data_IF_696085125644
#
_entry.id   IF_696085125644
#
_cell.length_a   1.000
_cell.length_b   1.000
_cell.length_c   1.000
_cell.angle_alpha   90.00
_cell.angle_beta   90.00
_cell.angle_gamma   90.00
#
_symmetry.space_group_name_H-M   'P 1'
#
loop_
_entity.id
_entity.type
_entity.pdbx_description
1 polymer ?
#
# COMPACT_ATOMS: atom_id res chain seq x y z
N UNK A 1 39.87 19.50 -2.85
CA UNK A 1 38.63 20.04 -3.38
C UNK A 1 37.75 19.06 -4.10
N UNK A 2 38.54 18.73 -5.22
CA UNK A 2 37.86 18.04 -6.58
C UNK A 2 37.55 16.87 -6.08
N UNK A 3 38.36 16.15 -5.46
CA UNK A 3 38.44 15.01 -5.43
C UNK A 3 36.74 14.65 -3.86
N UNK A 4 36.79 15.62 -3.10
CA UNK A 4 36.19 15.38 -2.28
C UNK A 4 34.40 15.44 -2.38
N UNK A 5 34.81 16.83 -3.48
CA UNK A 5 33.30 16.76 -4.01
C UNK A 5 33.12 15.94 -4.88
N UNK A 6 33.92 14.96 -5.73
CA UNK A 6 32.92 13.57 -6.62
C UNK A 6 32.75 12.46 -5.35
N UNK A 7 33.26 12.45 -4.43
CA UNK A 7 33.24 11.39 -3.35
C UNK A 7 31.53 11.85 -2.53
N UNK A 8 31.40 13.04 -2.50
CA UNK A 8 30.04 13.36 -2.08
C UNK A 8 29.07 13.25 -2.92
N UNK A 9 29.14 13.54 -4.43
CA UNK A 9 28.22 13.25 -5.02
C UNK A 9 28.37 11.59 -5.64
N UNK A 10 29.06 11.15 -5.24
CA UNK A 10 28.84 9.45 -5.56
C UNK A 10 27.86 9.14 -4.34
N UNK A 11 28.10 9.29 -3.33
CA UNK A 11 27.17 9.27 -1.94
C UNK A 11 26.23 10.22 -2.00
N UNK A 12 25.72 10.64 -2.31
CA UNK A 12 24.33 11.56 -2.68
C UNK A 12 23.59 10.74 -3.56
N UNK A 13 24.66 10.40 -5.00
CA UNK A 13 23.50 9.66 -5.70
C UNK A 13 23.37 7.96 -5.55
N UNK A 14 23.81 7.55 -4.06
CA UNK A 14 23.99 6.30 -3.85
C UNK A 14 22.61 6.47 -2.32
N UNK A 15 22.49 7.75 -1.95
CA UNK A 15 21.16 7.84 -1.08
C UNK A 15 20.46 8.27 -1.77
N UNK A 16 20.15 8.88 -2.91
CA UNK A 16 18.97 9.22 -3.88
C UNK A 16 18.64 8.30 -4.03
N UNK A 17 19.48 7.51 -4.59
CA UNK A 17 19.36 6.02 -5.91
C UNK A 17 18.75 5.14 -4.87
N UNK A 18 18.72 4.70 -3.71
CA UNK A 18 18.28 4.10 -2.83
C UNK A 18 16.96 4.33 -2.32
N UNK A 19 16.91 5.59 -1.91
CA UNK A 19 15.66 5.99 -1.40
C UNK A 19 14.71 6.32 -2.40
N UNK A 20 14.67 6.20 -3.60
CA UNK A 20 14.07 5.87 -5.00
C UNK A 20 13.42 4.48 -5.07
N UNK A 21 14.66 3.92 -5.32
CA UNK A 21 14.34 2.15 -5.57
C UNK A 21 13.09 1.76 -4.29
N UNK A 22 13.21 2.21 -3.02
CA UNK A 22 12.47 1.71 -1.81
C UNK A 22 11.48 2.52 -1.78
N UNK A 23 11.04 3.26 -2.36
CA UNK A 23 9.53 4.08 -2.67
C UNK A 23 9.17 3.38 -3.61
N UNK A 24 9.97 3.58 -5.05
CA UNK A 24 9.33 2.85 -6.19
C UNK A 24 8.61 2.05 -5.62
N UNK A 25 9.16 0.89 -5.35
CA UNK A 25 9.15 -0.44 -4.73
C UNK A 25 7.90 -0.61 -4.14
N UNK A 26 7.98 -0.01 -2.88
CA UNK A 26 6.98 -0.08 -2.01
C UNK A 26 5.70 0.74 -2.97
N UNK A 27 5.63 1.30 -3.29
CA UNK A 27 4.32 1.95 -3.66
C UNK A 27 4.04 0.68 -4.98
N UNK A 28 5.01 -0.07 -5.52
CA UNK A 28 4.65 -0.78 -6.90
C UNK A 28 3.76 -2.39 -6.23
N UNK A 29 4.31 -2.31 -5.11
CA UNK A 29 3.41 -3.34 -4.35
C UNK A 29 1.64 -3.46 -4.20
N UNK A 30 1.77 -1.61 -4.13
CA UNK A 30 -0.08 -1.52 -4.23
C UNK A 30 -0.01 -0.49 -5.13
N UNK A 31 -0.08 -0.82 -6.33
CA UNK A 31 -0.39 0.31 -7.27
C UNK A 31 -1.73 1.23 -7.34
N UNK A 32 -2.72 0.24 -7.29
CA UNK A 32 -4.03 0.66 -6.76
C UNK A 32 -4.41 1.23 -5.41
N UNK A 33 -3.73 1.17 -4.11
CA UNK A 33 -3.58 2.31 -3.26
C UNK A 33 -2.98 3.37 -3.47
N UNK A 34 -1.96 3.47 -4.33
CA UNK A 34 -1.12 4.65 -4.75
C UNK A 34 -2.11 5.59 -5.75
N UNK A 35 -3.02 4.56 -6.95
CA UNK A 35 -3.93 5.34 -7.56
C UNK A 35 -4.94 5.87 -6.95
N UNK A 36 -5.52 5.50 -5.71
CA UNK A 36 -6.64 5.99 -4.62
C UNK A 36 -5.82 7.28 -4.06
N UNK A 37 -4.30 7.54 -3.17
CA UNK A 37 -4.41 8.54 -2.94
C UNK A 37 -4.15 9.78 -3.85
N UNK A 38 -3.81 9.63 -5.60
CA UNK A 38 -3.43 9.93 -6.68
C UNK A 38 -4.85 10.78 -6.92
N UNK A 39 -5.80 10.09 -7.00
CA UNK A 39 -7.51 10.43 -7.26
C UNK A 39 -8.10 11.34 -5.70
N UNK A 40 -7.45 11.33 -4.68
CA UNK A 40 -8.11 12.52 -3.64
C UNK A 40 -6.37 14.00 -4.29
N UNK A 41 -5.69 13.30 -4.28
CA UNK A 41 -5.05 15.08 -4.48
C UNK A 41 -5.58 15.06 -6.09
N UNK A 42 -6.19 14.89 -7.41
CA UNK A 42 -6.68 15.32 -8.24
C UNK A 42 -8.22 15.99 -8.47
N UNK A 43 -8.93 14.91 -6.78
CA UNK A 43 -10.24 15.75 -6.31
C UNK A 43 -10.83 16.64 -6.89
N UNK A 44 -10.17 18.14 -6.67
CA UNK A 44 -10.50 19.06 -6.99
C UNK A 44 -10.71 19.60 -8.33
N UNK A 45 -9.85 18.84 -8.86
CA UNK A 45 -10.05 19.10 -10.47
C UNK A 45 -10.62 18.05 -11.54
N UNK A 46 -10.28 16.60 -11.06
CA UNK A 46 -11.19 15.27 -11.59
C UNK A 46 -11.59 14.87 -10.78
N UNK A 47 -13.52 14.75 -10.73
CA UNK A 47 -14.50 14.10 -9.80
C UNK A 47 -13.94 12.85 -10.02
N UNK A 48 -13.77 11.97 -8.32
CA UNK A 48 -13.84 10.45 -8.53
C UNK A 48 -15.11 9.49 -9.18
N UNK A 49 -16.48 10.22 -9.77
CA UNK A 49 -17.40 10.42 -9.66
C UNK A 49 -16.93 9.82 -11.67
N UNK A 50 -16.33 10.92 -12.11
CA UNK A 50 -16.35 11.13 -13.80
C UNK A 50 -16.01 9.81 -14.08
N UNK A 51 -16.66 9.44 -15.47
CA UNK A 51 -16.26 8.24 -16.26
C UNK A 51 -14.61 8.60 -16.40
N UNK A 52 -14.12 7.17 -16.61
CA UNK A 52 -12.17 7.42 -16.61
C UNK A 52 -11.76 8.06 -15.55
N UNK A 53 -11.80 8.51 -15.10
CA UNK A 53 -11.61 8.89 -13.24
C UNK A 53 -9.97 7.79 -12.72
N UNK A 54 -10.78 6.63 -12.66
CA UNK A 54 -10.16 5.55 -12.13
C UNK A 54 -9.15 5.36 -13.07
N UNK A 55 -9.36 5.20 -14.39
CA UNK A 55 -8.14 4.02 -15.15
C UNK A 55 -7.33 5.51 -15.20
N UNK A 56 -7.55 7.07 -15.60
CA UNK A 56 -6.89 7.68 -15.42
C UNK A 56 -5.72 7.92 -14.23
N UNK A 57 -6.34 7.92 -13.03
CA UNK A 57 -5.35 7.68 -11.31
C UNK A 57 -5.15 6.42 -11.77
N UNK A 58 -4.94 5.08 -11.88
CA UNK A 58 -4.26 3.96 -12.02
C UNK A 58 -2.96 4.34 -12.79
N UNK A 59 -3.29 4.82 -14.23
CA UNK A 59 -2.13 5.10 -15.55
C UNK A 59 -0.90 5.98 -14.58
N UNK A 60 -1.90 6.92 -13.91
CA UNK A 60 -0.61 7.80 -13.52
C UNK A 60 0.15 7.16 -12.46
N UNK A 61 -0.52 6.30 -11.84
CA UNK A 61 0.51 5.24 -10.24
C UNK A 61 1.36 4.54 -10.89
N UNK A 62 0.92 4.35 -12.07
CA UNK A 62 2.21 3.11 -12.97
C UNK A 62 2.96 3.97 -13.69
N UNK A 63 2.60 5.40 -13.66
CA UNK A 63 3.70 6.06 -14.50
C UNK A 63 4.72 6.61 -13.20
N UNK A 64 4.02 6.79 -12.15
CA UNK A 64 4.87 7.33 -10.64
C UNK A 64 5.78 6.40 -10.12
N UNK A 65 5.03 5.25 -9.77
CA UNK A 65 5.97 4.19 -8.98
C UNK A 65 6.98 3.67 -10.25
N UNK A 66 6.58 3.24 -11.50
CA UNK A 66 7.58 3.08 -12.08
C UNK A 66 8.76 4.08 -12.95
N UNK A 67 8.61 5.17 -12.94
CA UNK A 67 9.22 6.07 -13.14
C UNK A 67 10.48 6.45 -11.70
N UNK A 68 9.50 6.41 -10.36
CA UNK A 68 10.41 6.45 -9.49
C UNK A 68 11.51 5.68 -9.21
N UNK A 69 11.17 4.46 -9.35
CA UNK A 69 11.89 2.76 -8.89
C UNK A 69 13.04 3.18 -10.36
N UNK A 70 12.76 3.48 -11.46
CA UNK A 70 14.06 3.49 -12.46
C UNK A 70 14.60 4.77 -12.44
N UNK A 71 14.19 5.64 -12.08
CA UNK A 71 15.06 6.57 -11.83
C UNK A 71 15.62 6.44 -10.78
N UNK A 72 15.54 5.52 -9.27
CA UNK A 72 16.52 5.11 -8.66
C UNK A 72 17.40 3.87 -9.34
N UNK A 73 17.16 3.26 -9.71
CA UNK A 73 17.86 2.20 -10.26
C UNK A 73 18.68 2.27 -11.40
N UNK A 74 18.50 3.35 -12.02
CA UNK A 74 19.29 4.13 -12.97
C UNK A 74 20.75 4.57 -12.54
N UNK A 75 19.77 5.76 -11.46
CA UNK A 75 21.31 6.42 -10.66
C UNK A 75 22.45 5.45 -10.24
N UNK A 76 21.32 4.22 -9.21
CA UNK A 76 22.56 3.43 -8.49
C UNK A 76 23.40 2.93 -9.53
N UNK A 77 23.12 2.52 -10.68
CA UNK A 77 23.60 1.66 -12.29
C UNK A 77 24.69 2.59 -12.39
N UNK A 78 24.45 3.94 -12.44
CA UNK A 78 25.30 4.94 -13.60
C UNK A 78 24.62 4.82 -14.79
N UNK A 79 23.45 4.43 -15.19
CA UNK A 79 22.89 4.67 -16.93
C UNK A 79 22.24 5.69 -17.05
N UNK A 80 22.26 6.03 -18.41
CA UNK A 80 22.09 7.57 -18.76
C UNK A 80 22.06 8.40 -17.31
N UNK A 81 23.28 8.53 -16.64
CA UNK A 81 23.49 9.69 -15.75
C UNK A 81 22.93 10.74 -15.91
N UNK A 82 23.64 11.88 -16.61
CA UNK A 82 23.05 12.99 -17.24
C UNK A 82 21.30 13.10 -17.09
N UNK A 83 20.73 12.16 -18.29
CA UNK A 83 18.97 12.16 -17.84
C UNK A 83 18.45 11.99 -16.67
N UNK A 84 19.39 11.42 -16.24
CA UNK A 84 18.32 10.67 -14.37
C UNK A 84 18.88 11.82 -13.36
N UNK A 85 19.78 12.32 -13.54
CA UNK A 85 20.59 13.19 -12.99
C UNK A 85 19.63 14.36 -12.98
N UNK A 86 19.18 14.98 -14.41
CA UNK A 86 17.87 16.12 -14.22
C UNK A 86 16.39 15.63 -13.78
N UNK A 87 16.37 14.42 -14.66
CA UNK A 87 14.83 14.10 -14.28
C UNK A 87 14.95 13.79 -12.33
N UNK A 88 16.04 13.33 -11.62
CA UNK A 88 15.63 13.24 -10.41
C UNK A 88 15.25 14.73 -9.56
N UNK A 89 16.17 15.13 -10.25
CA UNK A 89 16.04 16.79 -9.67
C UNK A 89 14.30 17.49 -9.83
N UNK A 90 14.05 17.36 -11.33
CA UNK A 90 12.29 17.72 -11.29
C UNK A 90 11.44 16.96 -10.79
N UNK A 91 12.02 15.65 -10.51
CA UNK A 91 10.69 14.58 -10.10
C UNK A 91 10.53 15.44 -8.51
N UNK A 92 11.87 15.54 -7.38
CA UNK A 92 11.98 16.04 -6.30
C UNK A 92 11.37 17.42 -6.28
N UNK A 93 11.43 18.30 -6.96
CA UNK A 93 11.33 19.58 -7.39
C UNK A 93 9.36 19.73 -7.04
N UNK A 94 9.14 18.65 -7.98
CA UNK A 94 7.36 18.32 -8.12
C UNK A 94 6.90 17.72 -6.97
N UNK A 95 7.74 16.71 -6.53
CA UNK A 95 7.28 15.87 -4.86
C UNK A 95 7.94 16.81 -3.41
N UNK A 96 9.14 17.78 -3.70
CA UNK A 96 8.75 18.96 -2.72
C UNK A 96 7.48 20.01 -3.01
N UNK A 97 7.33 20.51 -3.66
CA UNK A 97 6.52 21.52 -3.97
C UNK A 97 4.62 20.65 -3.81
N UNK A 98 4.83 19.77 -3.64
CA UNK A 98 3.45 18.27 -3.21
C UNK A 98 3.37 17.99 -1.96
N UNK A 99 4.26 18.17 -1.28
CA UNK A 99 4.43 17.92 0.00
C UNK A 99 4.60 18.95 1.04
N UNK A 100 5.10 20.26 0.70
CA UNK A 100 4.81 21.10 1.04
C UNK A 100 3.09 21.57 0.97
N UNK A 101 2.51 21.78 -0.01
CA UNK A 101 0.88 21.44 -0.11
C UNK A 101 -0.02 20.81 0.79
N UNK A 102 0.76 19.73 1.20
CA UNK A 102 -0.12 18.26 1.96
C UNK A 102 0.53 19.05 3.23
N UNK A 103 1.64 19.48 3.50
CA UNK A 103 1.82 20.28 5.04
C UNK A 103 1.02 21.60 5.21
N UNK A 104 0.99 22.08 4.40
CA UNK A 104 -0.38 23.68 4.91
C UNK A 104 -1.42 22.89 4.61
N UNK A 105 -2.15 22.44 3.20
CA UNK A 105 -3.70 22.06 2.93
C UNK A 105 -4.43 21.18 3.55
N UNK A 106 -3.46 20.24 4.31
CA UNK A 106 -3.88 19.21 4.89
C UNK A 106 -4.81 18.27 4.30
N UNK A 107 -5.00 18.14 2.74
CA UNK A 107 -5.97 17.32 2.23
C UNK A 107 -6.24 16.29 2.15
N UNK A 108 -5.12 15.63 2.56
CA UNK A 108 -5.06 13.64 2.94
C UNK A 108 -4.80 13.91 3.90
N UNK A 109 -5.17 12.60 4.58
CA UNK A 109 -4.48 11.77 6.15
C UNK A 109 -2.74 11.41 5.90
N UNK A 110 -2.55 10.84 4.67
CA UNK A 110 -0.68 10.53 4.76
C UNK A 110 -0.38 10.70 3.69
N UNK A 111 0.84 11.32 3.49
CA UNK A 111 1.45 11.93 2.07
C UNK A 111 1.55 10.33 1.18
N UNK A 112 1.69 9.09 1.66
CA UNK A 112 1.57 7.95 0.53
C UNK A 112 3.34 8.04 -0.35
N UNK A 113 4.47 8.57 0.50
CA UNK A 113 5.33 8.84 -0.13
C UNK A 113 6.38 7.04 0.22
N UNK A 114 6.16 6.65 0.68
CA UNK A 114 6.47 4.98 0.96
C UNK A 114 5.21 4.00 1.01
N UNK A 115 4.07 4.43 0.27
CA UNK A 115 3.01 3.35 0.00
C UNK A 115 2.04 3.49 1.42
N UNK A 116 1.49 2.40 1.59
CA UNK A 116 1.05 1.92 3.19
C UNK A 116 2.17 1.26 3.70
N UNK A 117 2.98 1.20 3.52
CA UNK A 117 4.94 -0.04 4.32
C UNK A 117 4.87 1.38 5.56
N UNK A 118 4.83 2.75 4.71
CA UNK A 118 5.69 3.28 6.06
C UNK A 118 4.80 4.54 5.86
N UNK A 119 3.83 5.07 7.09
CA UNK A 119 3.21 6.25 6.72
C UNK A 119 3.74 7.26 7.80
N UNK A 120 4.49 7.99 7.12
CA UNK A 120 5.00 9.65 7.87
C UNK A 120 4.00 10.40 7.64
N UNK A 121 4.51 11.17 8.37
CA UNK A 121 3.64 12.61 8.99
C UNK A 121 3.87 13.34 7.70
N UNK A 122 3.06 14.67 7.03
CA UNK A 122 3.56 15.45 6.45
C UNK A 122 4.69 16.37 6.90
N UNK A 123 5.42 16.98 7.78
CA UNK A 123 5.96 17.41 7.93
C UNK A 123 7.36 16.25 8.16
N UNK A 124 7.61 15.12 8.05
CA UNK A 124 8.41 14.04 7.91
C UNK A 124 8.79 14.17 6.16
N UNK A 125 7.77 13.60 5.70
CA UNK A 125 7.61 13.64 4.18
C UNK A 125 8.43 14.96 3.52
N UNK A 126 7.83 16.28 4.39
CA UNK A 126 8.41 17.67 3.70
C UNK A 126 9.98 17.45 4.04
N UNK A 127 10.71 17.26 5.07
CA UNK A 127 11.55 17.29 5.68
C UNK A 127 12.45 16.27 5.05
N UNK A 128 12.32 15.14 4.85
CA UNK A 128 12.83 13.76 3.78
C UNK A 128 13.20 14.73 2.22
N UNK A 129 12.08 15.34 1.76
CA UNK A 129 12.18 15.73 0.15
C UNK A 129 13.16 17.24 0.43
N UNK A 130 13.28 17.97 1.32
CA UNK A 130 13.77 19.45 1.64
C UNK A 130 15.50 18.71 1.50
N UNK A 131 15.65 17.69 2.39
CA UNK A 131 16.90 16.52 2.38
C UNK A 131 17.72 16.27 1.08
N UNK A 132 16.14 15.49 0.40
CA UNK A 132 17.01 14.45 -0.92
C UNK A 132 17.28 15.47 -2.08
N UNK A 133 16.30 16.77 -2.30
CA UNK A 133 16.55 17.53 -3.16
C UNK A 133 18.02 18.69 -3.43
N UNK A 134 18.78 19.02 -2.64
CA UNK A 134 20.08 19.01 -2.69
C UNK A 134 21.32 18.00 -2.74
N UNK A 135 20.67 16.80 -2.57
CA UNK A 135 21.79 15.77 -3.15
C UNK A 135 21.35 15.73 -4.17
N UNK A 136 20.06 15.21 -5.11
CA UNK A 136 19.83 15.37 -6.80
C UNK A 136 20.57 16.55 -7.18
N UNK A 137 20.58 17.98 -7.05
CA UNK A 137 21.07 19.00 -7.15
C UNK A 137 22.27 18.52 -7.43
N UNK A 138 22.98 18.06 -6.27
CA UNK A 138 24.64 17.82 -6.06
C UNK A 138 25.00 17.00 -6.94
N UNK A 139 24.36 15.82 -7.09
CA UNK A 139 24.22 14.58 -8.45
C UNK A 139 24.37 15.46 -9.97
N UNK A 140 23.41 16.07 -9.95
CA UNK A 140 23.49 16.69 -11.10
C UNK A 140 24.57 17.48 -11.43
N UNK A 141 25.38 18.52 -10.95
CA UNK A 141 26.31 19.00 -10.97
C UNK A 141 27.18 18.33 -11.25
N UNK A 142 27.55 17.37 -11.00
CA UNK A 142 28.84 16.21 -10.84
C UNK A 142 28.18 14.58 -12.32
N UNK A 143 27.31 14.99 -12.58
CA UNK A 143 26.49 14.00 -13.51
C UNK A 143 27.63 13.49 -14.25
N UNK A 144 28.29 14.39 -15.23
CA UNK A 144 29.42 13.99 -15.90
C UNK A 144 30.77 12.91 -15.31
N UNK A 145 30.92 13.14 -14.11
CA UNK A 145 31.83 12.61 -13.44
C UNK A 145 31.59 11.58 -12.57
N UNK A 146 30.28 11.32 -12.23
CA UNK A 146 29.48 9.95 -11.74
C UNK A 146 29.96 8.30 -12.42
N UNK A 147 30.74 7.84 -11.97
CA UNK A 147 30.94 6.47 -12.13
C UNK A 147 29.67 5.37 -12.77
N UNK A 148 29.85 4.76 -14.27
CA UNK A 148 29.18 4.16 -14.77
C UNK A 148 29.86 2.56 -14.49
N UNK A 149 28.98 2.05 -13.98
CA UNK A 149 28.52 0.68 -14.03
C UNK A 149 28.74 -0.44 -14.72
N UNK A 150 28.18 0.36 -16.16
CA UNK A 150 27.65 -0.57 -17.61
C UNK A 150 28.92 0.39 -18.81
N UNK A 151 29.40 -0.16 -19.56
CA UNK A 151 29.87 0.29 -21.26
C UNK A 151 28.48 1.47 -21.63
N UNK A 152 28.71 1.85 -22.64
CA UNK A 152 28.00 2.28 -23.66
C UNK A 152 26.82 1.52 -24.18
N UNK A 153 27.81 -0.14 -24.73
CA UNK A 153 27.26 -0.85 -25.55
C UNK A 153 26.23 -1.85 -24.66
N UNK A 154 26.57 -2.05 -23.63
CA UNK A 154 26.19 -2.98 -22.48
C UNK A 154 24.85 -2.49 -21.53
N UNK A 155 25.05 -0.75 -21.49
CA UNK A 155 23.99 -0.36 -20.24
C UNK A 155 22.35 -0.69 -20.99
N UNK A 156 22.22 -0.96 -21.89
CA UNK A 156 20.55 -1.05 -22.21
C UNK A 156 20.00 -2.21 -21.73
N UNK A 157 21.07 -3.51 -21.80
CA UNK A 157 20.70 -4.83 -20.66
C UNK A 157 19.73 -4.40 -19.47
N UNK A 158 20.90 -3.99 -18.43
CA UNK A 158 19.84 -3.65 -17.38
C UNK A 158 19.08 -2.36 -17.06
N UNK A 159 18.83 -1.59 -17.89
CA UNK A 159 17.86 -1.11 -18.46
C UNK A 159 16.74 -1.59 -18.96
N UNK A 160 16.82 -2.20 -19.75
CA UNK A 160 15.41 -3.01 -19.99
C UNK A 160 15.05 -4.25 -19.16
N UNK A 161 15.71 -4.76 -18.41
CA UNK A 161 15.32 -5.93 -17.71
C UNK A 161 14.87 -5.12 -15.91
N UNK A 162 15.11 -3.83 -15.53
CA UNK A 162 14.77 -2.78 -14.99
C UNK A 162 13.39 -2.42 -15.46
N UNK A 163 13.16 -2.15 -16.53
CA UNK A 163 11.97 -1.57 -16.73
C UNK A 163 11.04 -2.72 -16.80
N UNK A 164 11.33 -4.26 -17.84
CA UNK A 164 10.50 -4.87 -17.80
C UNK A 164 10.06 -5.41 -16.87
N UNK A 165 11.12 -5.55 -15.91
CA UNK A 165 10.65 -5.90 -14.75
C UNK A 165 9.80 -5.53 -13.46
N UNK A 166 9.82 -4.31 -13.26
CA UNK A 166 9.09 -3.48 -12.61
C UNK A 166 7.30 -3.29 -12.61
N UNK A 167 7.27 -2.86 -14.41
CA UNK A 167 5.98 -3.16 -15.51
C UNK A 167 5.34 -4.52 -14.73
N UNK A 168 6.31 -5.75 -15.12
CA UNK A 168 5.79 -7.36 -14.66
C UNK A 168 5.07 -7.22 -13.02
N UNK A 169 6.37 -6.82 -12.30
CA UNK A 169 6.03 -6.66 -10.69
C UNK A 169 4.79 -5.57 -10.19
N UNK A 170 4.78 -4.67 -11.18
CA UNK A 170 3.18 -3.61 -10.93
C UNK A 170 2.09 -4.64 -11.70
N UNK A 171 2.07 -5.02 -12.55
CA UNK A 171 1.02 -5.69 -13.13
C UNK A 171 0.60 -6.86 -12.63
N UNK A 172 1.83 -7.87 -12.18
CA UNK A 172 0.80 -8.75 -11.47
C UNK A 172 0.57 -8.34 -9.67
N UNK A 173 0.86 -7.31 -9.29
CA UNK A 173 0.10 -7.03 -7.94
C UNK A 173 -1.02 -5.87 -8.10
N UNK A 174 -1.48 -5.71 -9.46
CA UNK A 174 -2.40 -5.07 -9.44
C UNK A 174 -3.56 -6.08 -10.32
N UNK A 175 -3.05 -7.19 -10.87
CA UNK A 175 -3.97 -8.55 -11.34
C UNK A 175 -4.36 -9.37 -10.20
N UNK A 176 -3.39 -9.72 -9.43
CA UNK A 176 -3.63 -10.26 -8.04
C UNK A 176 -3.69 -9.57 -7.04
N UNK A 177 -3.59 -9.96 -5.89
CA UNK A 177 -3.61 -9.29 -4.60
C UNK A 177 -2.06 -9.22 -4.41
N UNK A 178 -1.79 -7.84 -4.01
CA UNK A 178 -0.44 -7.35 -2.90
C UNK A 178 0.29 -8.54 -3.02
N UNK A 179 2.33 -8.42 -3.13
CA UNK A 179 2.83 -9.84 -2.32
C UNK A 179 3.03 -9.40 -0.79
N UNK A 180 3.01 -8.54 -0.51
CA UNK A 180 2.52 -7.48 0.97
C UNK A 180 2.18 -7.27 1.09
N UNK A 181 0.74 -7.43 1.85
CA UNK A 181 -0.25 -6.60 2.59
C UNK A 181 0.00 -6.18 3.63
N UNK A 182 0.42 -4.82 3.30
CA UNK A 182 0.77 -4.05 4.44
C UNK A 182 -0.30 -2.99 5.04
N UNK A 183 -1.38 -3.49 4.66
CA UNK A 183 -2.72 -3.27 5.12
C UNK A 183 -3.21 -3.97 6.29
N UNK A 184 -4.52 -3.31 7.37
CA UNK A 184 -4.70 -3.97 8.54
C UNK A 184 -5.44 -5.43 8.29
N UNK A 185 -6.24 -5.72 6.93
CA UNK A 185 -6.90 -6.62 6.95
C UNK A 185 -5.88 -7.92 6.16
N UNK A 186 -4.67 -8.07 6.24
CA UNK A 186 -3.86 -8.94 5.47
C UNK A 186 -4.22 -10.25 6.40
N UNK A 187 -3.90 -11.12 5.51
CA UNK A 187 -4.54 -12.74 5.51
C UNK A 187 -3.46 -13.14 6.85
N UNK A 188 -4.41 -13.70 7.85
CA UNK A 188 -4.21 -14.09 9.23
C UNK A 188 -4.50 -13.05 10.54
N UNK A 189 -4.67 -11.68 10.07
CA UNK A 189 -5.45 -10.91 11.20
C UNK A 189 -6.73 -11.90 11.83
N UNK A 190 -6.39 -11.64 13.17
CA UNK A 190 -7.96 -12.18 14.08
C UNK A 190 -8.62 -10.61 14.16
N UNK A 191 -9.55 -10.08 13.18
CA UNK A 191 -10.97 -8.87 13.19
C UNK A 191 -11.62 -8.99 14.41
N UNK A 192 -11.86 -9.98 14.70
CA UNK A 192 -12.38 -9.84 16.19
C UNK A 192 -11.03 -9.30 17.42
N UNK A 193 -10.55 -10.33 17.65
CA UNK A 193 -9.39 -9.39 18.59
C UNK A 193 -9.13 -7.87 17.91
N UNK A 194 -8.39 -7.73 17.16
CA UNK A 194 -7.86 -6.19 16.07
C UNK A 194 -8.74 -5.24 16.73
N UNK A 195 -10.06 -5.28 16.47
CA UNK A 195 -11.42 -4.47 16.45
C UNK A 195 -11.54 -4.10 17.80
N UNK A 196 -11.62 -5.26 18.78
CA UNK A 196 -11.82 -5.22 19.94
C UNK A 196 -10.44 -4.48 20.78
N UNK A 197 -9.42 -4.46 20.64
CA UNK A 197 -7.78 -3.95 20.77
C UNK A 197 -8.08 -2.74 20.33
N UNK A 198 -8.26 -1.97 19.27
CA UNK A 198 -8.61 -0.91 18.60
C UNK A 198 -9.69 -0.15 19.30
N UNK A 199 -10.92 -0.56 19.71
CA UNK A 199 -12.04 0.03 20.63
C UNK A 199 -11.11 -0.02 22.18
N UNK A 200 -10.68 -0.35 22.47
CA UNK A 200 -9.73 -0.78 24.30
C UNK A 200 -9.06 0.71 23.97
N UNK A 201 -8.34 0.64 23.16
CA UNK A 201 -6.92 1.76 23.23
C UNK A 201 -7.91 3.23 22.69
N UNK A 202 -8.95 3.41 21.92
CA UNK A 202 -9.68 4.48 21.54
C UNK A 202 -10.53 4.91 22.89
N UNK A 203 -11.02 4.01 23.87
CA UNK A 203 -11.40 4.16 25.22
C UNK A 203 -10.45 4.96 26.16
N UNK A 204 -9.20 4.03 25.94
CA UNK A 204 -7.84 4.68 26.96
C UNK A 204 -7.82 6.20 26.90
N UNK A 205 -7.95 6.51 24.93
CA UNK A 205 -7.71 7.84 24.51
C UNK A 205 -8.54 8.87 25.11
N UNK A 206 -9.70 8.51 24.76
CA UNK A 206 -11.20 9.26 25.12
C UNK A 206 -10.84 9.30 26.88
N UNK A 207 -10.90 8.85 27.94
CA UNK A 207 -10.90 8.69 29.04
C UNK A 207 -10.23 9.85 29.38
N UNK A 208 -8.52 9.24 28.53
CA UNK A 208 -7.29 10.49 29.11
C UNK A 208 -7.53 11.71 28.79
N UNK A 209 -8.39 12.09 27.30
CA UNK A 209 -8.35 13.29 27.17
C UNK A 209 -9.81 14.18 27.51
N UNK A 210 -10.56 13.26 28.49
CA UNK A 210 -11.50 13.99 28.99
C UNK A 210 -11.24 14.57 30.67
N UNK A 211 -11.25 15.95 30.51
CA UNK A 211 -11.23 16.76 31.96
C UNK A 211 -12.21 17.01 32.41
N UNK A 212 -12.63 16.17 33.47
CA UNK A 212 -13.64 17.03 34.42
C UNK A 212 -13.65 18.11 35.30
N UNK A 213 -14.07 19.28 35.24
CA UNK A 213 -14.32 20.77 35.47
C UNK A 213 -14.92 20.43 36.67
N UNK A 214 -14.64 21.03 38.04
CA UNK A 214 -15.39 20.88 39.39
C UNK A 214 -15.01 22.08 39.61
N UNK A 215 -15.84 23.06 40.50
CA UNK A 215 -15.68 23.96 40.92
C UNK A 215 -15.62 24.26 42.62
N UNK A 216 -14.71 24.58 43.60
CA UNK A 216 -14.51 25.13 44.60
C UNK A 216 -14.19 26.25 44.82
N UNK A 217 -15.38 27.37 45.82
CA UNK A 217 -15.09 28.74 46.49
C UNK A 217 -15.05 29.72 44.90
N UNK A 218 -15.97 29.46 44.06
CA UNK A 218 -16.11 30.10 43.06
C UNK A 218 -14.85 29.58 41.93
N UNK A 219 -13.95 28.77 42.02
CA UNK A 219 -12.67 28.65 41.48
C UNK A 219 -12.95 27.71 40.56
N UNK A 220 -12.79 27.42 39.19
CA UNK A 220 -13.03 25.83 38.75
C UNK A 220 -11.67 25.67 38.32
N UNK A 221 -11.34 24.42 38.26
CA UNK A 221 -10.27 23.66 38.17
C UNK A 221 -10.56 22.02 37.26
N UNK A 222 -9.80 21.92 36.25
CA UNK A 222 -9.63 20.52 35.52
C UNK A 222 -9.09 19.82 36.40
N UNK A 223 -9.73 18.03 36.31
CA UNK A 223 -9.08 17.04 36.64
C UNK A 223 -9.44 15.70 35.67
N UNK A 224 -8.14 15.41 36.06
CA UNK A 224 -8.05 13.96 35.27
C UNK A 224 -9.23 12.96 35.34
N UNK A 225 -9.35 11.95 34.89
CA UNK A 225 -10.36 10.78 35.44
C UNK A 225 -9.33 9.95 36.69
N UNK A 226 -8.59 9.78 36.45
CA UNK A 226 -7.52 9.20 37.46
C UNK A 226 -7.35 9.87 38.90
N UNK A 227 -6.96 11.59 38.89
CA UNK A 227 -6.88 12.19 39.80
C UNK A 227 -8.09 13.12 40.41
N UNK A 228 -9.66 12.93 40.60
CA UNK A 228 -10.53 13.23 40.73
C UNK A 228 -10.49 13.95 42.05
N UNK A 229 -10.88 15.34 42.28
CA UNK A 229 -10.97 15.99 43.87
C UNK A 229 -11.60 15.24 44.74
N UNK A 230 -11.67 15.21 45.92
CA UNK A 230 -12.57 15.32 46.99
C UNK A 230 -13.90 15.72 47.50
N UNK A 231 -14.84 15.32 48.03
CA UNK A 231 -16.09 15.76 47.99
C UNK A 231 -16.39 16.88 48.45
N UNK A 232 -15.51 17.99 48.39
CA UNK A 232 -15.54 19.83 48.81
C UNK A 232 -15.33 20.25 47.38
N UNK A 233 -15.38 19.51 46.68
CA UNK A 233 -15.64 20.16 45.02
C UNK A 233 -16.57 19.45 44.39
N UNK A 234 -17.34 20.25 43.70
CA UNK A 234 -18.72 20.41 43.18
C UNK A 234 -18.92 20.24 42.02
N UNK A 235 -18.72 18.79 40.70
CA UNK A 235 -18.75 18.51 39.55
C UNK A 235 -19.29 19.75 38.90
N UNK A 236 -19.29 20.53 37.71
CA UNK A 236 -19.20 21.30 37.06
C UNK A 236 -19.93 20.44 35.42
N UNK A 237 -18.71 20.06 34.93
CA UNK A 237 -18.94 19.50 33.41
C UNK A 237 -17.81 18.34 33.35
N UNK A 238 -18.23 17.78 31.86
CA UNK A 238 -16.68 17.35 31.93
C UNK A 238 -16.70 17.53 30.04
N UNK A 239 -15.58 17.61 30.06
CA UNK A 239 -14.42 18.46 28.69
C UNK A 239 -14.04 17.57 28.15
N UNK A 240 -14.06 17.15 26.72
CA UNK A 240 -13.48 16.13 26.00
C UNK A 240 -12.37 16.97 24.93
N UNK A 241 -11.38 17.40 25.24
CA UNK A 241 -10.08 17.50 25.04
C UNK A 241 -9.36 17.01 23.58
N UNK A 242 -9.86 15.60 23.50
CA UNK A 242 -9.73 15.34 22.14
C UNK A 242 -10.09 15.48 20.76
N UNK A 243 -9.42 16.00 20.38
CA UNK A 243 -9.99 16.56 18.66
C UNK A 243 -10.33 14.78 17.46
N UNK A 244 -11.53 14.34 17.88
CA UNK A 244 -12.20 13.21 17.62
C UNK A 244 -12.84 12.85 16.21
N UNK A 245 -13.01 14.65 15.84
CA UNK A 245 -12.51 14.61 13.58
C UNK A 245 -11.92 13.92 13.46
N UNK A 246 -10.41 13.97 13.83
CA UNK A 246 -9.10 13.89 13.22
C UNK A 246 -9.21 11.92 13.28
N UNK A 247 -9.32 11.55 14.42
CA UNK A 247 -9.90 9.53 14.64
C UNK A 247 -9.85 9.40 12.91
N UNK A 248 -9.41 8.45 12.80
CA UNK A 248 -9.65 7.19 11.61
C UNK A 248 -9.25 6.20 12.29
N UNK A 249 -10.84 5.09 12.33
CA UNK A 249 -10.18 3.52 13.08
C UNK A 249 -9.38 2.84 11.93
N UNK A 250 -8.55 2.09 12.65
CA UNK A 250 -7.50 1.32 11.43
C UNK A 250 -8.19 -0.05 11.31
N UNK A 251 -9.50 0.06 11.66
CA UNK A 251 -10.44 -1.54 11.27
C UNK A 251 -11.60 -0.81 11.58
N UNK A 252 -11.96 -0.40 9.58
CA UNK A 252 -13.47 0.30 9.84
C UNK A 252 -14.35 -0.92 8.90
N UNK A 253 -14.50 -1.82 9.55
CA UNK A 253 -15.34 -3.02 9.26
C UNK A 253 -16.85 -3.07 10.06
N UNK A 254 -17.89 -2.23 9.38
CA UNK A 254 -18.89 -2.05 10.08
C UNK A 254 -20.08 -2.13 9.16
N UNK A 255 -20.08 -3.87 8.51
CA UNK A 255 -21.56 -4.01 7.55
C UNK A 255 -22.87 -4.02 8.27
N UNK A 256 -23.51 -2.93 7.17
CA UNK A 256 -25.18 -2.91 7.48
C UNK A 256 -25.84 -4.05 6.85
N UNK A 257 -26.85 -5.03 7.41
CA UNK A 257 -28.13 -5.49 6.52
C UNK A 257 -29.05 -4.38 5.68
N UNK A 258 -29.83 -4.99 4.89
CA UNK A 258 -30.97 -4.07 4.40
C UNK A 258 -31.97 -3.57 5.37
N UNK A 259 -32.12 -4.17 6.58
CA UNK A 259 -32.75 -3.03 7.48
C UNK A 259 -31.90 -1.54 8.18
N UNK A 260 -30.54 -1.81 7.87
CA UNK A 260 -29.71 -0.86 8.43
C UNK A 260 -28.92 -1.05 9.52
N UNK A 261 -29.38 -2.49 10.14
CA UNK A 261 -28.56 -3.06 11.14
C UNK A 261 -27.56 -3.62 11.02
N UNK A 262 -26.32 -3.31 12.26
CA UNK A 262 -24.88 -3.86 12.08
C UNK A 262 -25.27 -5.15 12.17
N UNK A 263 -24.32 -5.57 11.26
CA UNK A 263 -24.15 -7.01 11.33
C UNK A 263 -22.66 -7.96 11.28
N UNK A 264 -21.86 -6.88 11.73
CA UNK A 264 -20.02 -7.20 12.58
C UNK A 264 -20.03 -8.48 13.29
N UNK A 265 -21.17 -8.00 14.51
CA UNK A 265 -21.25 -9.26 15.42
C UNK A 265 -21.73 -10.62 14.93
N UNK A 266 -22.30 -10.90 14.29
CA UNK A 266 -22.85 -11.84 13.53
C UNK A 266 -21.80 -12.51 12.38
N UNK A 267 -21.01 -12.06 12.15
CA UNK A 267 -19.95 -12.09 11.05
C UNK A 267 -18.50 -12.47 11.65
N UNK A 268 -18.38 -12.12 13.14
CA UNK A 268 -16.84 -11.74 13.59
C UNK A 268 -17.40 -13.07 14.62
N UNK A 269 -18.58 -13.29 15.18
CA UNK A 269 -18.95 -14.77 16.07
C UNK A 269 -19.35 -15.69 15.36
N UNK A 270 -19.97 -15.71 14.29
CA UNK A 270 -20.16 -17.02 13.50
C UNK A 270 -19.12 -18.28 13.87
N UNK A 271 -19.52 -19.42 14.30
CA UNK A 271 -18.41 -20.15 14.47
C UNK A 271 -17.95 -20.83 12.66
N UNK A 272 -16.91 -21.95 12.75
CA UNK A 272 -16.68 -21.83 11.47
C UNK A 272 -16.62 -21.25 10.27
N UNK A 273 -16.73 -21.57 8.70
CA UNK A 273 -16.31 -20.92 7.69
C UNK A 273 -17.43 -19.42 6.90
N UNK A 274 -16.74 -18.59 7.12
CA UNK A 274 -18.15 -17.47 6.18
C UNK A 274 -17.19 -16.56 5.32
N UNK A 275 -17.65 -16.73 3.98
CA UNK A 275 -17.24 -15.89 2.89
C UNK A 275 -17.86 -14.51 2.70
N UNK A 276 -16.91 -13.71 2.42
CA UNK A 276 -17.60 -12.81 2.00
C UNK A 276 -17.18 -12.00 0.19
N UNK A 277 -17.83 -12.08 -0.53
CA UNK A 277 -17.64 -11.29 -1.97
C UNK A 277 -17.54 -9.55 -2.17
N UNK A 278 -16.69 -9.24 -1.94
CA UNK A 278 -16.71 -8.11 -2.27
C UNK A 278 -16.60 -6.95 -2.86
N UNK A 279 -17.21 -6.00 -3.18
CA UNK A 279 -17.08 -4.89 -4.21
C UNK A 279 -17.76 -3.87 -4.02
N UNK A 280 -16.45 -2.41 -3.86
CA UNK A 280 -17.27 -1.03 -3.86
C UNK A 280 -18.27 -0.60 -4.76
N UNK A 281 -18.24 -1.40 -5.99
CA UNK A 281 -19.17 -1.05 -6.84
C UNK A 281 -19.26 -2.43 -7.46
N UNK A 282 -20.85 -3.16 -7.93
CA UNK A 282 -20.91 -4.11 -8.85
C UNK A 282 -20.97 -3.64 -10.00
N UNK A 283 -21.55 -2.49 -10.52
CA UNK A 283 -21.12 -1.93 -11.79
C UNK A 283 -20.00 -1.92 -12.77
N UNK A 284 -18.99 -1.80 -11.92
CA UNK A 284 -17.40 -1.78 -12.36
C UNK A 284 -16.96 -3.52 -11.91
N UNK A 285 -17.26 -4.07 -11.31
CA UNK A 285 -17.36 -5.90 -10.74
C UNK A 285 -16.82 -6.08 -11.90
N UNK A 286 -15.71 -7.12 -12.09
CA UNK A 286 -15.86 -7.86 -13.70
C UNK A 286 -16.50 -9.12 -13.52
N UNK A 287 -17.08 -9.16 -14.85
CA UNK A 287 -18.27 -10.08 -15.20
C UNK A 287 -17.22 -11.25 -15.69
N UNK A 288 -16.05 -11.40 -15.65
CA UNK A 288 -15.15 -12.53 -16.47
C UNK A 288 -14.95 -13.88 -15.51
N UNK A 289 -16.01 -13.31 -14.02
CA UNK A 289 -15.72 -14.73 -12.95
C UNK A 289 -17.23 -15.12 -12.63
N UNK A 290 -18.06 -14.50 -13.15
CA UNK A 290 -19.42 -15.10 -12.63
C UNK A 290 -20.24 -16.79 -12.85
N UNK A 291 -19.85 -17.64 -13.50
CA UNK A 291 -19.57 -18.85 -13.19
C UNK A 291 -19.00 -19.32 -11.78
N UNK A 292 -17.90 -19.12 -12.00
CA UNK A 292 -17.46 -19.26 -10.55
C UNK A 292 -18.04 -18.59 -9.08
N UNK A 293 -18.13 -17.14 -9.32
CA UNK A 293 -18.85 -16.89 -8.16
C UNK A 293 -20.03 -17.36 -7.94
N UNK A 294 -20.95 -17.91 -8.80
CA UNK A 294 -21.87 -18.80 -8.54
C UNK A 294 -22.27 -20.27 -8.24
N UNK A 295 -21.51 -20.92 -8.96
CA UNK A 295 -20.65 -22.05 -8.46
C UNK A 295 -20.01 -22.21 -6.70
N UNK A 296 -18.94 -20.94 -5.95
CA UNK A 296 -18.86 -20.57 -5.45
C UNK A 296 -19.95 -20.52 -3.95
N UNK A 297 -20.94 -19.90 -4.15
CA UNK A 297 -22.21 -19.52 -3.89
C UNK A 297 -23.17 -20.84 -3.64
N UNK A 298 -23.56 -21.53 -4.49
CA UNK A 298 -24.06 -22.86 -4.39
C UNK A 298 -23.44 -23.77 -3.57
N UNK A 299 -22.04 -24.21 -3.43
CA UNK A 299 -20.99 -25.48 -2.95
C UNK A 299 -20.82 -24.49 -1.65
N UNK A 300 -20.58 -23.21 -1.44
CA UNK A 300 -20.84 -22.81 0.00
C UNK A 300 -22.23 -23.42 0.53
N UNK A 301 -23.32 -23.56 0.02
CA UNK A 301 -25.07 -23.18 0.51
C UNK A 301 -24.84 -24.58 1.25
N UNK A 302 -24.50 -25.67 0.38
CA UNK A 302 -24.22 -27.20 -0.17
C UNK A 302 -23.63 -27.59 1.28
N UNK A 303 -22.04 -26.74 1.78
CA UNK A 303 -21.42 -26.88 2.98
C UNK A 303 -21.83 -26.19 4.03
N UNK A 304 -23.12 -25.45 4.40
CA UNK A 304 -23.80 -24.51 5.27
C UNK A 304 -22.47 -23.54 5.77
N UNK A 305 -21.57 -22.76 4.61
CA UNK A 305 -20.90 -21.79 4.84
C UNK A 305 -21.71 -20.59 4.52
N UNK A 306 -22.00 -19.71 5.16
CA UNK A 306 -22.81 -18.04 5.16
C UNK A 306 -21.77 -17.53 3.98
N UNK A 307 -22.74 -17.06 3.28
CA UNK A 307 -21.82 -16.06 1.61
C UNK A 307 -22.77 -14.92 1.60
N UNK A 308 -22.05 -13.77 1.64
CA UNK A 308 -22.48 -12.38 1.89
C UNK A 308 -21.96 -11.45 0.84
N UNK A 309 -22.93 -10.85 -0.38
CA UNK A 309 -22.20 -10.00 -1.04
C UNK A 309 -21.78 -8.42 -0.41
N UNK A 310 -20.69 -8.14 -0.08
CA UNK A 310 -20.46 -6.52 0.52
C UNK A 310 -20.35 -5.42 -0.18
N UNK A 311 -20.97 -4.41 -0.13
CA UNK A 311 -21.15 -3.33 -1.24
C UNK A 311 -21.20 -1.73 -0.70
N UNK A 312 -20.99 -0.52 -1.50
CA UNK A 312 -21.26 0.03 -1.26
C UNK A 312 -22.44 0.65 -2.86
N UNK A 313 -22.94 -0.37 -3.15
CA UNK A 313 -23.92 -0.18 -4.60
C UNK A 313 -24.88 0.59 -4.31
N UNK A 314 -25.84 0.83 -4.74
CA UNK A 314 -27.28 1.36 -4.53
C UNK A 314 -28.44 0.24 -4.78
N UNK A 315 -29.61 0.68 -4.71
CA UNK A 315 -29.97 -0.93 -4.51
C UNK A 315 -30.51 -1.03 -6.09
N UNK A 316 -30.35 -0.07 -7.04
CA UNK A 316 -30.42 -0.15 -8.02
C UNK A 316 -29.36 -1.36 -9.50
N UNK A 317 -28.21 -0.74 -8.63
CA UNK A 317 -26.83 -1.66 -9.14
C UNK A 317 -26.75 -2.83 -8.83
N UNK A 318 -27.42 -3.29 -7.21
CA UNK A 318 -27.28 -4.70 -6.95
C UNK A 318 -28.67 -5.41 -7.36
N UNK A 319 -29.61 -4.93 -7.94
CA UNK A 319 -30.55 -5.13 -8.58
C UNK A 319 -30.05 -5.44 -10.20
N UNK A 320 -29.62 -4.86 -10.77
CA UNK A 320 -29.21 -5.21 -11.93
C UNK A 320 -27.89 -6.38 -11.50
N UNK A 321 -27.09 -6.39 -10.74
CA UNK A 321 -25.81 -7.50 -10.57
C UNK A 321 -26.96 -8.92 -10.12
N UNK A 322 -27.70 -8.92 -9.48
CA UNK A 322 -28.60 -9.73 -9.31
C UNK A 322 -29.46 -10.16 -10.69
N UNK A 323 -30.15 -9.28 -11.06
CA UNK A 323 -30.24 -9.73 -12.86
C UNK A 323 -29.54 -10.41 -13.61
N UNK A 324 -27.88 -9.87 -13.61
CA UNK A 324 -27.11 -10.80 -14.82
C UNK A 324 -26.56 -11.78 -13.62
N UNK A 325 -26.33 -12.00 -12.66
CA UNK A 325 -26.18 -13.05 -11.71
C UNK A 325 -26.29 -14.68 -11.68
N UNK A 326 -27.62 -14.46 -11.51
CA UNK A 326 -28.96 -14.76 -10.23
C UNK A 326 -28.79 -15.03 -8.90
N UNK A 327 -27.49 -14.19 -8.74
CA UNK A 327 -27.16 -13.67 -6.90
C UNK A 327 -28.38 -13.79 -5.93
N UNK A 328 -28.49 -14.86 -5.14
CA UNK A 328 -29.25 -14.88 -3.78
C UNK A 328 -28.92 -15.08 -2.68
N UNK A 329 -27.94 -14.53 -2.64
CA UNK A 329 -27.01 -14.34 -1.41
C UNK A 329 -27.38 -13.20 -0.57
N UNK A 330 -27.49 -13.01 0.51
CA UNK A 330 -27.56 -11.76 1.08
C UNK A 330 -26.21 -10.40 0.87
N UNK A 331 -27.28 -9.25 0.73
CA UNK A 331 -26.00 -8.34 0.41
C UNK A 331 -26.14 -7.27 1.38
N UNK A 332 -24.90 -7.09 1.96
CA UNK A 332 -24.27 -5.88 3.24
C UNK A 332 -23.83 -5.03 2.54
N UNK A 333 -24.30 -3.58 2.91
CA UNK A 333 -23.86 -2.19 2.30
C UNK A 333 -22.71 -1.70 3.52
N UNK A 334 -21.49 -1.50 3.02
CA UNK A 334 -20.14 -0.46 4.05
C UNK A 334 -19.69 0.21 2.31
N UNK A 335 -19.30 1.15 3.17
CA UNK A 335 -18.17 2.39 2.48
C UNK A 335 -17.65 1.79 1.50
N UNK A 336 -17.29 2.00 0.28
CA UNK A 336 -16.09 2.18 -0.67
C UNK A 336 -14.68 2.15 0.12
N UNK A 337 -14.18 3.14 1.05
CA UNK A 337 -13.60 3.11 1.16
C UNK A 337 -12.68 2.37 2.16
N UNK A 338 -13.33 1.38 3.18
CA UNK A 338 -13.29 0.37 4.29
C UNK A 338 -12.77 -1.04 2.95
N UNK A 339 -14.25 -1.48 1.89
CA UNK A 339 -13.59 -2.31 0.73
C UNK A 339 -12.64 -2.30 0.47
N UNK A 340 -12.23 -1.02 -0.20
CA UNK A 340 -11.17 -0.95 -0.98
C UNK A 340 -9.64 -1.22 -0.26
N UNK A 341 -9.92 -0.94 1.48
CA UNK A 341 -8.28 -1.08 2.62
C UNK A 341 -8.83 -2.55 2.68
N UNK A 342 -9.82 -3.51 2.46
CA UNK A 342 -9.71 -4.86 2.93
C UNK A 342 -9.07 -5.16 1.32
N UNK A 343 -9.47 -5.68 0.89
CA UNK A 343 -9.39 -5.85 -0.61
C UNK A 343 -9.16 -5.17 -1.68
N UNK A 344 -7.98 -5.29 -3.04
CA UNK A 344 -7.67 -4.31 -4.18
C UNK A 344 -8.77 -5.28 -5.38
N UNK A 345 -9.36 -5.82 -5.47
CA UNK A 345 -9.95 -6.58 -6.30
C UNK A 345 -11.54 -6.17 -6.46
N UNK A 346 -12.01 -6.41 -7.40
CA UNK A 346 -13.77 -5.63 -7.91
C UNK A 346 -13.54 -7.17 -8.85
N UNK A 347 -14.53 -7.71 -8.59
CA UNK A 347 -15.08 -8.64 -6.84
C UNK A 347 -13.23 -9.28 -6.28
N UNK A 348 -13.89 -9.24 -5.42
CA UNK A 348 -12.64 -10.03 -4.34
C UNK A 348 -13.24 -10.82 -3.07
N UNK A 349 -12.63 -12.23 -2.83
CA UNK A 349 -13.31 -12.88 -1.94
C UNK A 349 -12.64 -12.77 -0.63
N UNK A 350 -13.02 -12.68 0.21
CA UNK A 350 -12.41 -12.91 2.00
C UNK A 350 -13.30 -14.05 2.32
N UNK A 351 -12.16 -14.87 3.05
CA UNK A 351 -12.65 -16.20 4.09
C UNK A 351 -12.26 -15.68 5.04
N UNK A 352 -13.06 -15.75 6.35
CA UNK A 352 -13.23 -15.98 7.39
C UNK A 352 -13.15 -17.62 8.01
N UNK A 353 -12.55 -17.54 9.31
CA UNK A 353 -12.93 -18.68 9.98
C UNK A 353 -12.76 -17.95 11.70
N UNK A 354 -14.20 -18.43 12.20
CA UNK A 354 -13.82 -17.72 13.89
C UNK A 354 -13.10 -16.46 14.10
N UNK A 355 -13.70 -15.25 12.64
CA UNK A 355 -13.19 -13.96 12.97
C UNK A 355 -11.97 -13.66 12.12
N UNK A 356 -11.22 -14.65 12.64
CA UNK A 356 -10.05 -14.48 11.67
C UNK A 356 -9.77 -14.87 9.85
N UNK A 357 -9.23 -13.76 9.33
CA UNK A 357 -9.00 -13.86 7.25
C UNK A 357 -8.06 -15.03 7.30
N UNK A 358 -8.69 -16.30 7.05
CA UNK A 358 -7.46 -17.43 6.40
C UNK A 358 -7.72 -17.31 4.84
N UNK A 359 -7.92 -16.92 3.90
CA UNK A 359 -7.85 -16.67 3.01
C UNK A 359 -8.34 -15.63 2.18
N UNK A 360 -7.58 -14.61 1.12
CA UNK A 360 -8.38 -13.80 0.15
C UNK A 360 -7.44 -13.81 -1.30
N UNK A 361 -8.66 -13.88 -2.64
CA UNK A 361 -8.49 -13.80 -3.85
C UNK A 361 -8.91 -12.77 -3.98
N UNK A 362 -8.07 -12.43 -5.41
CA UNK A 362 -8.38 -11.33 -6.33
C UNK A 362 -9.40 -12.03 -7.55
N UNK A 363 -10.33 -11.41 -7.94
CA UNK A 363 -10.99 -12.46 -9.07
C UNK A 363 -9.98 -12.97 -9.92
N UNK A 364 -9.03 -12.53 -10.59
CA UNK A 364 -8.33 -13.56 -11.02
C UNK A 364 -7.67 -14.71 -10.37
N UNK A 365 -7.26 -14.74 -9.39
CA UNK A 365 -6.86 -16.26 -8.63
C UNK A 365 -8.27 -16.87 -8.03
N UNK A 366 -9.90 -16.58 -8.52
CA UNK A 366 -11.02 -17.37 -8.33
C UNK A 366 -10.60 -18.82 -8.52
N UNK A 367 -10.83 -20.01 -7.90
CA UNK A 367 -10.97 -21.59 -8.28
C UNK A 367 -11.74 -21.82 -9.56
N UNK A 368 -11.25 -22.35 -10.72
CA UNK A 368 -12.12 -22.79 -11.61
C UNK A 368 -13.78 -23.35 -11.23
N UNK A 369 -14.56 -23.25 -12.11
CA UNK A 369 -15.93 -24.16 -11.94
C UNK A 369 -15.47 -25.57 -10.91
N UNK A 370 -14.77 -26.68 -12.03
CA UNK A 370 -14.58 -26.88 -11.10
C UNK A 370 -13.68 -27.56 -9.87
N UNK A 371 -12.87 -26.90 -9.45
CA UNK A 371 -11.84 -25.94 -8.71
C UNK A 371 -12.86 -26.16 -7.10
N UNK A 372 -13.98 -25.44 -6.81
CA UNK A 372 -14.63 -24.73 -5.91
C UNK A 372 -14.89 -25.56 -5.22
N UNK A 373 -15.60 -27.12 -5.61
CA UNK A 373 -15.86 -27.92 -4.28
C UNK A 373 -13.99 -28.28 -4.27
N UNK A 374 -13.35 -28.81 -4.26
CA UNK A 374 -12.35 -28.67 -3.72
C UNK A 374 -11.09 -27.77 -2.74
N UNK A 375 -11.50 -26.33 -3.57
CA UNK A 375 -11.13 -25.05 -2.88
C UNK A 375 -12.06 -25.17 -0.97
N UNK A 376 -13.09 -24.65 -1.34
CA UNK A 376 -14.24 -24.99 -0.27
C UNK A 376 -13.71 -26.11 0.56
N UNK A 377 -13.95 -27.58 0.40
CA UNK A 377 -13.34 -28.38 1.44
C UNK A 377 -12.32 -28.20 2.12
N UNK A 378 -11.03 -27.46 1.46
CA UNK A 378 -10.06 -27.25 2.11
C UNK A 378 -9.49 -26.38 3.22
N UNK A 379 -10.76 -25.32 3.13
CA UNK A 379 -10.89 -24.04 4.04
C UNK A 379 -10.70 -24.07 5.51
N UNK A 380 -11.61 -25.64 5.91
CA UNK A 380 -11.26 -25.98 7.42
C UNK A 380 -10.07 -26.15 7.93
N UNK A 381 -9.07 -27.02 6.73
CA UNK A 381 -7.82 -27.06 7.32
C UNK A 381 -6.49 -26.23 6.60
N UNK A 382 -7.45 -25.05 6.07
CA UNK A 382 -6.25 -24.21 5.40
C UNK A 382 -5.59 -23.39 6.67
N UNK A 383 -4.05 -23.56 6.02
CA UNK A 383 -3.69 -22.52 7.19
C UNK A 383 -3.27 -20.98 6.53
N UNK A 384 -3.26 -19.74 7.15
CA UNK A 384 -3.36 -18.81 6.44
C UNK A 384 -2.26 -18.54 5.50
N UNK A 385 -1.91 -18.40 4.47
CA UNK A 385 -0.62 -18.51 3.68
C UNK A 385 -0.58 -16.94 2.86
N UNK A 386 0.71 -16.55 2.72
CA UNK A 386 0.97 -15.54 1.46
C UNK A 386 0.76 -16.21 0.14
N UNK A 387 1.43 -14.80 -0.78
CA UNK A 387 1.27 -15.33 -2.03
C UNK A 387 1.52 -16.78 -2.61
N UNK A 388 0.97 -16.89 -3.96
CA UNK A 388 1.54 -18.50 -4.47
C UNK A 388 2.89 -19.26 -4.47
N UNK A 389 3.33 -19.77 -4.25
CA UNK A 389 4.88 -19.81 -4.67
C UNK A 389 5.74 -19.49 -5.76
N UNK A 390 4.84 -20.02 -7.07
CA UNK A 390 5.20 -19.76 -8.37
C UNK A 390 5.82 -17.95 -8.65
N UNK A 391 4.44 -17.20 -7.71
CA UNK A 391 5.05 -15.85 -7.88
C UNK A 391 6.09 -16.01 -6.89
N UNK A 392 6.48 -15.94 -5.88
CA UNK A 392 7.54 -15.58 -4.95
C UNK A 392 8.75 -16.40 -6.07
N UNK A 393 8.37 -17.27 -6.55
CA UNK A 393 9.88 -17.42 -7.57
C UNK A 393 10.26 -16.96 -8.52
N UNK A 394 9.49 -16.17 -9.00
CA UNK A 394 9.50 -15.40 -10.10
C UNK A 394 9.74 -14.20 -9.98
N UNK A 395 9.60 -13.56 -8.85
CA UNK A 395 10.22 -12.10 -7.99
C UNK A 395 11.48 -12.56 -7.52
N UNK A 396 11.74 -13.93 -6.75
CA UNK A 396 13.44 -14.13 -6.40
C UNK A 396 14.03 -13.81 -7.89
N UNK A 397 13.70 -14.15 -9.14
CA UNK A 397 14.31 -15.05 -10.76
C UNK A 397 14.73 -13.50 -10.92
N UNK A 398 13.88 -12.50 -10.78
CA UNK A 398 14.13 -11.04 -11.24
C UNK A 398 14.87 -10.28 -10.31
N UNK A 399 14.65 -11.04 -8.97
CA UNK A 399 16.30 -9.77 -8.24
C UNK A 399 17.68 -10.64 -8.25
N UNK A 400 17.14 -11.57 -8.48
CA UNK A 400 18.72 -12.61 -8.48
C UNK A 400 19.35 -12.19 -10.13
N UNK A 401 18.62 -12.28 -11.37
CA UNK A 401 19.01 -11.72 -12.29
C UNK A 401 19.43 -9.72 -12.02
N UNK A 402 19.28 -9.38 -11.60
CA UNK A 402 19.13 -8.14 -11.44
C UNK A 402 20.86 -8.04 -10.36
N UNK A 403 20.64 -9.02 -9.54
CA UNK A 403 22.09 -8.90 -8.66
C UNK A 403 23.10 -9.57 -9.35
N UNK A 404 23.04 -10.96 -10.15
CA UNK A 404 24.34 -10.92 -11.44
C UNK A 404 24.56 -9.98 -11.84
N UNK A 405 23.76 -9.00 -12.45
CA UNK A 405 23.97 -8.06 -13.51
C UNK A 405 24.98 -7.40 -12.21
N UNK A 406 24.69 -6.77 -11.55
CA UNK A 406 25.72 -6.16 -10.69
C UNK A 406 26.55 -6.50 -9.85
N UNK A 407 26.46 -7.93 -9.90
CA UNK A 407 28.03 -8.75 -9.59
C UNK A 407 28.76 -8.78 -10.58
N UNK A 408 28.41 -9.45 -11.52
CA UNK A 408 29.13 -9.27 -13.28
C UNK A 408 30.21 -7.92 -13.30
N UNK A 409 29.59 -6.99 -12.98
CA UNK A 409 30.66 -5.72 -12.95
C UNK A 409 31.34 -5.48 -12.26
N UNK A 410 30.97 -5.79 -10.42
CA UNK A 410 31.81 -5.78 -9.95
C UNK A 410 33.14 -7.02 -9.98
N UNK A 411 32.97 -7.83 -10.35
CA UNK A 411 33.67 -8.81 -10.83
C UNK A 411 34.78 -8.33 -12.13
N UNK A 412 34.04 -7.55 -12.97
CA UNK A 412 34.90 -7.39 -13.81
C UNK A 412 35.50 -6.10 -13.47
N UNK A 413 35.10 -5.42 -12.72
CA UNK A 413 36.34 -4.08 -12.05
C UNK A 413 37.27 -4.52 -11.08
N UNK A 414 37.37 -5.26 -10.24
CA UNK A 414 37.82 -6.24 -9.47
C UNK A 414 38.80 -6.47 -10.31
N UNK A 415 38.76 -7.38 -11.48
CA UNK A 415 39.98 -8.00 -12.17
C UNK A 415 40.56 -7.08 -12.67
N UNK A 416 40.15 -5.60 -13.22
CA UNK A 416 40.82 -4.66 -14.57
C UNK A 416 41.80 -4.21 -13.17
N UNK A 417 41.20 -3.67 -12.04
CA UNK A 417 42.19 -3.11 -10.93
C UNK A 417 43.02 -3.48 -10.26
N UNK A 418 43.24 -5.31 -10.48
CA UNK A 418 44.09 -6.23 -10.13
C UNK A 418 45.14 -6.16 -10.80
N UNK A 419 44.90 -6.41 -12.59
CA UNK A 419 45.70 -6.31 -13.38
C UNK A 419 46.76 -5.42 -14.06
N UNK A 420 45.56 -3.98 -13.54
CA UNK A 420 46.61 -2.54 -13.58
C UNK A 420 47.62 -2.44 -12.42
N UNK A 421 47.48 -3.10 -11.25
CA UNK A 421 47.87 -3.07 -10.14
C UNK A 421 49.37 -4.46 -10.11
N UNK A 422 49.22 -5.25 -10.88
CA UNK A 422 50.11 -6.27 -11.62
C UNK A 422 51.04 -5.95 -12.02
N UNK A 423 50.13 -5.04 -13.42
CA UNK A 423 51.03 -4.52 -14.86
C UNK A 423 52.26 -3.40 -14.26
N UNK A 424 51.46 -2.28 -13.11
CA UNK A 424 52.05 -1.39 -12.32
C UNK A 424 53.60 -1.72 -11.97
N UNK A 425 53.32 -3.07 -10.97
CA UNK A 425 54.72 -3.67 -10.25
C UNK A 425 55.30 -4.27 -10.98
N UNK A 426 55.05 -5.06 -12.33
CA UNK A 426 55.89 -5.08 -13.42
C UNK A 426 56.74 -4.30 -14.45
N UNK A 427 56.12 -3.05 -14.37
CA UNK A 427 56.70 -2.10 -15.02
C UNK A 427 57.69 -1.08 -13.76
N UNK A 428 57.34 -1.25 -12.66
CA UNK A 428 58.53 -0.52 -11.75
C UNK A 428 60.08 -1.78 -11.32
N UNK A 429 59.83 -2.82 -11.66
CA UNK A 429 61.00 -3.66 -11.91
C UNK A 429 61.65 -3.95 -12.76
N UNK A 430 61.82 -3.32 -13.98
CA UNK A 430 62.60 -2.75 -14.87
C UNK A 430 63.01 -1.39 -15.05
#
# INVERSE_FOLDING_TARGET
>A
MIHVRHTLAEVARVIVGLVFVGSGLLKAVDPVGTALKISQYLAPILSPASAGAETITLALSFVLCGSEFLLGAFLLMGVYRKFCARLSVLFMLVMTAVTLYTLIANPISDCGCFGDAIQLTHLESFLKNVVLLPLSILVLRDARALRHLYSRRERWVPAVLSVVGIIYFMAENYRHLPYIDFRPYAVGTNLREAIAKEEASLQRVLLGATKYIYSKDGKTKAFEASALPDSTWTFVEARQEADLASYKPRYDFNPIDSLGEPVISTLLDSEGITLLLLSPSWRTASQAVLDEISELHEEASRLGYPFYGVTASTSEEIAQWRYLTGASYPMLQLDATPIRTIIRSQPGLVVLRDGKIIDKRAYADFPSVEGVSTYLRSLPQMQPHGPSATRTYLLWAWAALQLLAFLRFWARKLHLTVHLHIKKRLHLTK
#
